data_IF_360439382678
#
_entry.id   IF_360439382678
#
_cell.length_a   1.000
_cell.length_b   1.000
_cell.length_c   1.000
_cell.angle_alpha   90.00
_cell.angle_beta   90.00
_cell.angle_gamma   90.00
#
_symmetry.space_group_name_H-M   'P 1'
#
loop_
_entity.id
_entity.type
_entity.pdbx_description
1 polymer ?
#
# COMPACT_ATOMS: atom_id res chain seq x y z
N UNK A 1 -1.91 -8.73 -15.41
CA UNK A 1 -2.42 -6.99 -14.97
C UNK A 1 -3.56 -7.23 -13.68
N UNK A 2 -3.76 -6.51 -13.49
CA UNK A 2 -4.24 -6.33 -11.68
C UNK A 2 -4.79 -5.21 -11.37
N UNK A 3 -6.12 -5.45 -10.68
CA UNK A 3 -6.67 -3.49 -10.55
C UNK A 3 -6.87 -4.01 -9.16
N UNK A 4 -6.99 -2.42 -8.38
CA UNK A 4 -7.37 -2.30 -7.22
C UNK A 4 -8.29 -1.34 -6.96
N UNK A 5 -9.87 -0.97 -6.38
CA UNK A 5 -10.04 0.07 -6.17
C UNK A 5 -10.06 0.44 -4.56
N UNK A 6 -10.06 1.81 -4.55
CA UNK A 6 -9.64 2.14 -2.88
C UNK A 6 -10.55 3.20 -2.53
N UNK A 7 -11.10 3.34 -1.49
CA UNK A 7 -12.09 4.35 -1.13
C UNK A 7 -10.89 5.68 -0.60
N UNK A 8 -10.16 6.41 -0.83
CA UNK A 8 -8.89 6.70 -0.61
C UNK A 8 -8.96 8.04 -0.09
N UNK A 9 -9.32 8.53 1.47
CA UNK A 9 -9.18 10.09 1.72
C UNK A 9 -7.98 10.89 1.93
N UNK A 10 -6.69 10.31 1.64
CA UNK A 10 -5.50 10.76 1.68
C UNK A 10 -4.55 10.35 0.22
N UNK A 11 -4.94 10.79 -1.07
CA UNK A 11 -4.26 10.84 -1.78
C UNK A 11 -2.46 10.99 -1.57
N UNK A 12 -2.40 12.54 -1.19
CA UNK A 12 -1.22 12.49 -1.27
C UNK A 12 -0.35 11.45 -0.29
N UNK A 13 -0.68 10.62 0.83
CA UNK A 13 0.09 9.94 1.36
C UNK A 13 0.24 8.58 0.88
N UNK A 14 -0.83 8.05 -0.05
CA UNK A 14 -0.78 6.83 -1.20
C UNK A 14 0.26 7.13 -2.31
N UNK A 15 0.18 8.40 -3.07
CA UNK A 15 1.35 9.22 -3.95
C UNK A 15 2.49 9.13 -3.60
N UNK A 16 3.13 9.60 -1.91
CA UNK A 16 4.27 9.13 -1.64
C UNK A 16 4.67 8.13 -1.11
N UNK A 17 3.82 7.04 -0.84
CA UNK A 17 4.28 5.78 -0.87
C UNK A 17 4.88 5.00 -2.68
N UNK A 18 4.10 5.00 -3.20
CA UNK A 18 4.19 5.16 -4.56
C UNK A 18 5.28 5.37 -5.22
N UNK A 19 5.34 7.19 -4.80
CA UNK A 19 7.16 7.71 -5.63
C UNK A 19 8.34 7.46 -4.40
N UNK A 20 8.12 6.70 -3.56
CA UNK A 20 9.00 6.02 -2.83
C UNK A 20 9.54 4.73 -3.36
N UNK A 21 8.69 4.16 -3.76
CA UNK A 21 8.86 2.46 -3.52
C UNK A 21 8.65 1.58 -5.46
N UNK A 22 8.01 2.65 -6.20
CA UNK A 22 7.64 2.37 -7.66
C UNK A 22 8.36 3.51 -8.21
N UNK A 23 8.90 4.34 -8.17
CA UNK A 23 9.38 5.10 -9.14
C UNK A 23 10.79 5.56 -9.66
N UNK A 24 11.46 4.32 -9.41
CA UNK A 24 13.10 3.85 -9.64
C UNK A 24 13.23 4.59 -10.97
N UNK A 25 12.84 4.13 -12.44
CA UNK A 25 12.84 4.47 -13.65
C UNK A 25 11.81 5.70 -14.00
N UNK A 26 10.76 5.75 -13.80
CA UNK A 26 9.86 6.75 -14.61
C UNK A 26 8.70 7.19 -12.54
N UNK A 27 8.47 8.32 -12.86
CA UNK A 27 7.26 9.21 -12.61
C UNK A 27 6.90 10.66 -13.20
N UNK A 28 4.98 10.06 -13.53
CA UNK A 28 4.75 11.25 -14.01
C UNK A 28 3.20 11.46 -13.09
N UNK A 29 3.03 12.20 -13.39
CA UNK A 29 1.71 12.73 -12.26
C UNK A 29 1.08 13.83 -12.78
N UNK A 30 -0.52 13.73 -13.30
CA UNK A 30 -1.11 15.42 -13.98
C UNK A 30 -2.12 15.05 -13.26
N UNK A 31 -2.65 16.31 -13.38
CA UNK A 31 -4.13 16.91 -12.41
C UNK A 31 -4.92 17.61 -13.71
N UNK A 32 -6.18 17.25 -13.60
CA UNK A 32 -6.75 17.57 -14.37
C UNK A 32 -8.21 18.17 -13.47
N UNK A 33 -8.61 18.92 -13.12
CA UNK A 33 -9.91 19.41 -12.71
C UNK A 33 -9.51 18.72 -11.17
N UNK A 34 -10.63 17.60 -11.16
CA UNK A 34 -10.85 17.14 -9.77
C UNK A 34 -10.31 15.81 -10.13
N UNK A 35 -9.43 15.44 -11.57
CA UNK A 35 -9.12 13.77 -11.58
C UNK A 35 -7.39 14.15 -11.38
N UNK A 36 -6.93 13.39 -10.77
CA UNK A 36 -5.26 12.87 -10.49
C UNK A 36 -5.09 11.55 -11.37
N UNK A 37 -4.41 11.55 -12.77
CA UNK A 37 -3.55 10.45 -13.07
C UNK A 37 -1.97 10.76 -12.75
N UNK A 38 -1.74 9.46 -12.56
CA UNK A 38 -0.36 9.17 -12.17
C UNK A 38 0.33 7.57 -12.60
N UNK A 39 1.27 8.14 -13.55
CA UNK A 39 1.92 6.69 -13.97
C UNK A 39 3.72 6.64 -12.89
N UNK A 40 3.90 5.59 -12.61
CA UNK A 40 5.26 5.35 -11.91
C UNK A 40 5.56 3.58 -12.44
N UNK A 41 7.09 3.99 -12.71
CA UNK A 41 8.05 2.45 -13.51
C UNK A 41 8.65 2.18 -12.33
N UNK A 42 9.02 1.10 -12.22
CA UNK A 42 10.36 0.57 -11.43
C UNK A 42 10.65 -0.87 -11.99
N UNK A 43 12.24 -0.82 -11.42
CA UNK A 43 12.80 -2.20 -12.39
C UNK A 43 13.51 -2.66 -11.22
N UNK A 44 13.15 -4.30 -11.01
CA UNK A 44 13.79 -5.15 -9.71
C UNK A 44 14.70 -6.32 -11.02
N UNK A 45 15.56 -6.09 -10.46
CA UNK A 45 16.20 -7.47 -10.53
C UNK A 45 15.33 -9.02 -10.15
N UNK A 46 15.02 -10.06 -11.04
CA UNK A 46 14.26 -11.31 -10.41
C UNK A 46 15.69 -12.60 -10.64
N UNK A 47 16.06 -12.75 -9.32
CA UNK A 47 17.16 -13.87 -8.82
C UNK A 47 16.68 -14.75 -9.73
N UNK A 48 14.99 -15.40 -9.46
CA UNK A 48 15.02 -16.61 -9.59
C UNK A 48 15.28 -16.60 -11.43
N UNK A 49 14.89 -16.36 -12.26
CA UNK A 49 15.31 -16.00 -13.80
C UNK A 49 16.43 -15.16 -13.82
N UNK A 50 17.24 -14.86 -13.30
CA UNK A 50 18.41 -14.32 -13.45
C UNK A 50 18.18 -12.95 -14.50
N UNK A 51 16.99 -12.27 -14.63
CA UNK A 51 17.02 -11.52 -15.29
C UNK A 51 15.79 -10.06 -14.85
N UNK A 52 15.93 -8.56 -15.36
CA UNK A 52 15.50 -7.33 -15.25
C UNK A 52 13.63 -8.06 -15.77
N UNK A 53 12.97 -7.19 -14.41
CA UNK A 53 11.79 -6.94 -14.51
C UNK A 53 11.16 -5.24 -14.31
N UNK A 54 10.29 -4.92 -14.83
CA UNK A 54 9.57 -3.84 -15.02
C UNK A 54 8.02 -4.01 -14.42
N UNK A 55 8.18 -3.32 -13.33
CA UNK A 55 7.02 -3.18 -12.55
C UNK A 55 6.18 -1.68 -12.93
N UNK A 56 4.73 -1.69 -14.03
CA UNK A 56 3.65 -0.58 -13.97
C UNK A 56 3.40 -0.56 -13.39
N UNK A 57 2.89 0.86 -12.27
CA UNK A 57 1.92 1.23 -11.95
C UNK A 57 1.10 2.80 -12.53
N UNK A 58 -0.37 2.41 -12.46
CA UNK A 58 -1.27 3.49 -13.12
C UNK A 58 -1.98 3.76 -12.12
N UNK A 59 -2.49 4.77 -11.88
CA UNK A 59 -2.95 5.49 -10.36
C UNK A 59 -4.30 6.57 -11.61
N UNK A 60 -5.48 6.24 -10.72
CA UNK A 60 -6.43 7.53 -11.92
C UNK A 60 -7.44 7.78 -10.00
N UNK A 61 -6.77 8.78 -9.16
CA UNK A 61 -8.17 9.33 -8.63
C UNK A 61 -9.13 10.54 -9.00
N UNK A 62 -10.56 10.55 -8.17
CA UNK A 62 -11.31 11.42 -8.45
C UNK A 62 -11.73 11.70 -7.06
N UNK A 63 -11.74 13.12 -6.79
CA UNK A 63 -11.46 13.79 -5.73
C UNK A 63 -13.43 14.26 -5.58
N UNK A 64 -14.29 14.26 -6.40
CA UNK A 64 -15.37 14.44 -6.28
C UNK A 64 -15.97 12.99 -5.99
N UNK A 65 -15.24 11.85 -6.44
CA UNK A 65 -16.05 10.14 -6.00
C UNK A 65 -15.55 9.77 -4.91
N UNK A 66 -14.71 10.42 -4.52
CA UNK A 66 -13.31 10.26 -3.31
C UNK A 66 -13.18 8.86 -3.49
N UNK A 67 -12.82 8.16 -5.11
CA UNK A 67 -12.40 6.90 -5.42
C UNK A 67 -10.75 6.92 -6.03
N UNK A 68 -10.18 5.86 -5.74
CA UNK A 68 -9.26 5.46 -6.52
C UNK A 68 -9.07 4.20 -7.24
N UNK A 69 -8.50 4.03 -8.45
CA UNK A 69 -8.65 3.25 -9.47
C UNK A 69 -6.75 3.07 -9.17
N UNK A 70 -6.07 1.78 -8.96
CA UNK A 70 -4.70 1.44 -9.01
C UNK A 70 -4.68 0.11 -9.62
N UNK A 71 -3.87 -0.02 -11.28
CA UNK A 71 -3.62 -1.06 -11.78
C UNK A 71 -2.31 -1.04 -12.13
N UNK A 72 -1.86 -2.28 -12.11
CA UNK A 72 -0.52 -2.63 -12.17
C UNK A 72 -0.45 -3.84 -12.85
N UNK A 73 0.58 -3.46 -13.81
CA UNK A 73 1.29 -4.42 -14.87
C UNK A 73 2.64 -4.95 -14.57
N UNK A 74 3.01 -5.86 -14.24
CA UNK A 74 4.39 -6.55 -14.51
C UNK A 74 5.01 -6.94 -15.59
N UNK A 75 5.99 -6.51 -16.29
CA UNK A 75 6.70 -7.20 -17.65
C UNK A 75 8.32 -7.58 -17.42
N UNK A 76 8.52 -8.59 -18.16
CA UNK A 76 9.83 -9.00 -18.25
C UNK A 76 10.18 -10.09 -17.37
N UNK A 77 11.19 -10.23 -16.40
CA UNK A 77 11.36 -11.19 -15.33
C UNK A 77 11.80 -12.78 -16.50
N UNK A 78 12.18 -13.16 -17.80
CA UNK A 78 12.07 -14.03 -18.57
C UNK A 78 13.62 -14.68 -19.15
N UNK A 79 13.74 -16.36 -18.66
CA UNK A 79 14.61 -16.33 -19.09
C UNK A 79 14.93 -18.01 -20.06
N UNK A 80 15.87 -17.94 -20.68
CA UNK A 80 15.77 -19.09 -21.95
C UNK A 80 15.30 -18.98 -22.71
N UNK A 81 15.17 -20.26 -23.66
CA UNK A 81 15.43 -20.19 -24.92
C UNK A 81 13.74 -20.03 -25.67
N UNK A 82 12.99 -19.87 -24.67
CA UNK A 82 11.21 -19.36 -24.55
C UNK A 82 10.80 -18.34 -24.07
N UNK A 83 11.82 -17.90 -23.19
CA UNK A 83 11.24 -16.53 -22.79
C UNK A 83 10.50 -16.77 -21.85
N UNK A 84 9.98 -17.87 -20.90
CA UNK A 84 9.01 -18.08 -19.76
C UNK A 84 8.95 -17.47 -18.64
N UNK A 85 8.31 -16.61 -18.56
CA UNK A 85 7.97 -15.37 -16.92
C UNK A 85 8.32 -16.70 -15.57
N UNK A 86 7.97 -17.57 -15.76
CA UNK A 86 8.04 -18.68 -14.82
C UNK A 86 7.07 -18.01 -13.56
N UNK A 87 5.99 -17.19 -13.81
CA UNK A 87 5.19 -16.26 -12.87
C UNK A 87 5.34 -15.19 -12.31
N UNK A 88 7.20 -14.64 -12.09
CA UNK A 88 7.34 -13.80 -11.97
C UNK A 88 6.65 -12.28 -12.07
N UNK A 89 6.11 -12.15 -13.19
CA UNK A 89 5.23 -11.12 -13.41
C UNK A 89 3.62 -11.31 -12.23
N UNK A 90 3.21 -12.00 -12.23
CA UNK A 90 1.96 -12.44 -11.69
C UNK A 90 2.52 -12.61 -10.30
N UNK A 91 3.55 -12.48 -10.07
CA UNK A 91 3.89 -12.61 -8.46
C UNK A 91 4.29 -11.39 -7.89
N UNK A 92 4.91 -10.37 -8.85
CA UNK A 92 4.98 -9.16 -8.42
C UNK A 92 3.86 -8.14 -8.44
N UNK A 93 2.44 -8.58 -9.71
CA UNK A 93 1.20 -7.61 -9.52
C UNK A 93 0.85 -7.98 -8.06
N UNK A 94 0.86 -9.50 -7.64
CA UNK A 94 0.65 -9.98 -6.35
C UNK A 94 0.76 -9.24 -5.00
N UNK A 95 2.48 -9.23 -5.22
CA UNK A 95 2.88 -8.40 -4.44
C UNK A 95 2.77 -6.64 -4.09
N UNK A 96 2.43 -6.46 -5.19
CA UNK A 96 2.26 -4.86 -5.27
C UNK A 96 0.70 -4.80 -4.60
N UNK A 97 0.04 -5.20 -4.96
CA UNK A 97 -1.41 -5.66 -4.10
C UNK A 97 -1.53 -5.38 -3.05
N UNK A 98 -0.52 -6.45 -2.39
CA UNK A 98 -0.32 -6.95 -0.80
C UNK A 98 0.01 -5.78 -0.73
N UNK A 99 0.95 -4.93 -0.84
CA UNK A 99 1.44 -3.86 -0.41
C UNK A 99 0.60 -2.62 -0.35
N UNK A 100 0.00 -2.52 -0.93
CA UNK A 100 -1.28 -1.62 -1.37
C UNK A 100 -2.05 -1.88 -0.39
N UNK A 101 -2.57 -2.60 0.27
CA UNK A 101 -3.78 -3.43 1.14
C UNK A 101 -2.92 -3.43 2.48
N UNK A 102 -1.67 -3.58 2.64
CA UNK A 102 -1.14 -3.01 4.06
C UNK A 102 -0.73 -1.63 4.11
N UNK A 103 -0.37 -0.68 3.20
CA UNK A 103 -0.23 0.76 3.11
C UNK A 103 -2.11 1.17 3.89
N UNK A 104 -2.95 1.03 2.86
CA UNK A 104 -4.24 0.77 3.53
C UNK A 104 -4.50 0.17 4.94
N UNK A 105 -4.17 -0.59 5.73
CA UNK A 105 -3.94 -1.12 6.85
C UNK A 105 -3.32 -0.48 8.12
N UNK A 106 -2.52 0.23 7.34
CA UNK A 106 -1.55 0.73 8.06
C UNK A 106 -2.00 2.46 8.61
N UNK A 107 -3.11 3.31 7.20
CA UNK A 107 -3.05 4.32 7.51
C UNK A 107 -4.66 4.47 8.16
N UNK A 108 -5.03 3.33 8.28
CA UNK A 108 -6.25 3.45 9.23
C UNK A 108 -5.93 2.93 10.72
N UNK A 109 -4.49 2.85 11.07
CA UNK A 109 -4.03 2.27 12.36
C UNK A 109 -4.09 3.30 13.29
N UNK A 110 -4.70 3.01 14.85
CA UNK A 110 -4.53 4.14 15.53
C UNK A 110 -3.20 4.08 16.60
N UNK A 111 -2.63 4.34 16.77
CA UNK A 111 -1.50 4.66 17.73
C UNK A 111 -2.45 4.58 18.86
N UNK A 112 -1.67 3.90 19.80
CA UNK A 112 -2.24 3.35 21.39
C UNK A 112 -1.45 3.60 22.25
N UNK A 113 -0.65 4.48 23.41
CA UNK A 113 0.34 4.62 24.16
C UNK A 113 -0.33 3.86 25.32
N UNK A 114 0.04 3.05 26.08
CA UNK A 114 -0.56 2.18 27.42
C UNK A 114 -0.12 3.09 28.43
N UNK A 115 -1.28 3.36 29.28
CA UNK A 115 -1.14 4.31 30.54
C UNK A 115 0.00 4.21 31.47
N UNK A 116 0.25 2.68 31.61
CA UNK A 116 1.02 1.77 32.50
C UNK A 116 1.91 2.00 32.65
N UNK A 117 2.32 1.28 31.02
CA UNK A 117 4.09 1.47 30.96
C UNK A 117 4.93 2.05 30.28
N UNK A 118 3.48 2.94 29.21
CA UNK A 118 4.08 4.22 28.67
C UNK A 118 4.58 3.50 26.67
N UNK A 119 4.54 2.40 26.69
CA UNK A 119 4.79 1.43 25.31
C UNK A 119 3.46 2.20 23.91
N UNK A 120 3.60 1.94 23.02
CA UNK A 120 2.99 2.55 22.32
C UNK A 120 2.89 1.28 21.01
N UNK A 121 1.73 1.31 20.61
CA UNK A 121 1.25 0.20 19.65
C UNK A 121 0.48 1.12 18.48
N UNK A 122 0.80 0.42 16.98
CA UNK A 122 0.01 0.76 15.95
C UNK A 122 -1.38 -0.61 16.01
N UNK A 123 -2.61 -0.31 16.12
CA UNK A 123 -3.24 -1.20 16.08
C UNK A 123 -4.72 -1.15 14.82
N UNK A 124 -4.77 -1.95 13.35
CA UNK A 124 -5.93 -1.99 12.47
C UNK A 124 -7.09 -1.42 13.21
N UNK A 125 -8.01 -0.41 12.78
CA UNK A 125 -9.38 -0.24 13.51
C UNK A 125 -10.17 -1.33 13.36
N UNK A 126 -10.14 -2.57 12.70
CA UNK A 126 -10.96 -3.56 13.26
C UNK A 126 -10.90 -4.06 14.65
N UNK A 127 -9.60 -3.89 15.40
CA UNK A 127 -9.07 -4.75 16.67
C UNK A 127 -9.75 -3.72 17.80
N UNK A 128 -10.46 -2.72 17.51
CA UNK A 128 -10.87 -1.75 18.18
C UNK A 128 -12.25 -1.80 18.68
N UNK A 129 -13.10 -2.94 17.73
CA UNK A 129 -14.27 -3.33 18.31
C UNK A 129 -15.04 -4.01 19.43
N UNK A 130 -13.77 -4.24 19.89
CA UNK A 130 -14.27 -4.75 22.23
C UNK A 130 -14.10 -3.90 22.71
N UNK A 131 -13.66 -2.59 22.41
CA UNK A 131 -13.25 -0.69 23.36
C UNK A 131 -12.22 -1.29 23.94
N UNK A 132 -11.33 -2.74 24.42
CA UNK A 132 -10.97 -3.19 25.27
C UNK A 132 -9.82 -4.03 24.78
N UNK A 133 -8.47 -3.30 24.64
CA UNK A 133 -7.09 -3.95 24.20
C UNK A 133 -6.59 -4.48 25.57
N UNK A 134 -5.61 -5.63 25.76
CA UNK A 134 -4.17 -5.62 26.54
C UNK A 134 -3.01 -5.66 25.86
N UNK A 135 -1.98 -4.75 27.06
CA UNK A 135 -0.99 -4.29 26.39
C UNK A 135 -0.55 -5.62 26.60
N UNK A 136 0.41 -5.90 25.19
CA UNK A 136 1.32 -7.02 25.40
C UNK A 136 2.30 -6.66 26.23
N UNK A 137 2.92 -6.03 26.69
CA UNK A 137 4.27 -5.76 27.86
C UNK A 137 3.89 -5.67 29.09
N UNK A 138 3.08 -5.22 29.53
CA UNK A 138 2.33 -5.64 31.15
C UNK A 138 1.24 -5.62 31.44
N UNK A 139 0.20 -6.17 30.59
CA UNK A 139 -1.27 -7.06 31.12
C UNK A 139 -1.89 -6.21 31.39
N UNK A 140 -1.70 -4.51 31.08
CA UNK A 140 -2.79 -3.86 31.56
C UNK A 140 -4.05 -3.49 30.40
N UNK A 141 -5.20 -3.24 30.83
CA UNK A 141 -6.45 -3.55 29.93
C UNK A 141 -6.24 -1.94 29.50
N UNK A 142 -6.11 -1.35 27.90
CA UNK A 142 -6.29 -0.03 27.98
C UNK A 142 -7.70 -0.24 26.99
N UNK A 143 -8.45 1.09 27.62
CA UNK A 143 -9.84 1.09 27.12
C UNK A 143 -9.51 2.24 25.79
N UNK A 144 -10.38 1.81 24.53
CA UNK A 144 -10.15 2.39 23.53
C UNK A 144 -11.46 2.98 23.46
N UNK A 145 -11.71 4.47 23.91
CA UNK A 145 -12.78 5.15 23.44
C UNK A 145 -13.32 5.31 22.02
N UNK A 146 -14.42 5.23 21.51
CA UNK A 146 -14.24 4.69 19.55
C UNK A 146 -14.22 6.32 19.60
N UNK A 147 -14.29 7.07 20.19
CA UNK A 147 -14.01 8.51 19.69
C UNK A 147 -12.89 9.14 20.07
N UNK A 148 -11.02 9.23 18.86
CA UNK A 148 -10.64 10.16 19.22
C UNK A 148 -9.52 9.58 18.41
N UNK A 149 -9.10 9.15 17.19
CA UNK A 149 -8.27 9.05 16.39
C UNK A 149 -7.24 10.19 16.79
N UNK A 150 -5.90 10.35 17.70
CA UNK A 150 -5.12 11.44 17.50
C UNK A 150 -4.75 11.77 15.77
N UNK A 151 -5.23 12.34 15.31
CA UNK A 151 -4.63 13.35 13.88
C UNK A 151 -2.72 13.52 14.19
#
# INVERSE_FOLDING_TARGET
MKEIELDVFEIDSLLRFLQQNYSKVLQRIWQEGSKTLAVFIHEEFVWRTSSNQTITVILEYDAQEGRCKLAVVASGGRSGVLQFDWGSQGSAESTFIKAVEQFRNNMHSVKIRCSACGVTYSYPPVTQRTGKLRCQNCGHVIIVDGAEALW
#
